data_IF_450420796708
#
_entry.id   IF_450420796708
#
_cell.length_a   1.000
_cell.length_b   1.000
_cell.length_c   1.000
_cell.angle_alpha   90.00
_cell.angle_beta   90.00
_cell.angle_gamma   90.00
#
_symmetry.space_group_name_H-M   'P 1'
#
loop_
_entity.id
_entity.type
_entity.pdbx_description
1 polymer ?
#
# COMPACT_ATOMS: atom_id res chain seq x y z
N UNK A 1 22.91 -3.45 13.85
CA UNK A 1 21.86 -2.39 13.12
C UNK A 1 20.64 -2.71 13.06
N UNK A 2 19.70 -2.43 13.78
CA UNK A 2 18.02 -3.15 13.33
C UNK A 2 17.62 -2.14 12.08
N UNK A 3 17.54 -3.12 10.94
CA UNK A 3 16.86 -2.38 10.16
C UNK A 3 16.13 -1.92 10.13
N UNK A 4 15.80 -0.35 10.36
CA UNK A 4 14.62 0.35 10.06
C UNK A 4 13.89 -0.12 8.82
N UNK A 5 12.27 -0.60 8.78
CA UNK A 5 11.76 -0.84 7.63
C UNK A 5 11.74 0.28 6.45
N UNK A 6 11.80 0.01 5.53
CA UNK A 6 11.66 1.58 4.23
C UNK A 6 10.42 1.18 3.96
N UNK A 7 10.35 3.12 4.03
CA UNK A 7 8.73 3.95 4.11
C UNK A 7 8.95 4.87 2.74
N UNK A 8 7.96 4.66 2.04
CA UNK A 8 7.80 5.29 0.98
C UNK A 8 6.45 6.02 0.67
N UNK A 9 6.09 7.18 0.49
CA UNK A 9 5.16 7.97 -0.20
C UNK A 9 5.18 8.32 -1.73
N UNK A 10 3.99 7.83 -2.03
CA UNK A 10 3.85 7.79 -3.73
C UNK A 10 2.67 7.92 -3.54
N UNK A 11 2.66 8.68 -4.75
CA UNK A 11 1.38 8.75 -6.17
C UNK A 11 1.37 7.70 -7.50
N UNK A 12 0.01 7.38 -7.35
CA UNK A 12 0.00 6.53 -7.91
C UNK A 12 -1.41 6.08 -8.81
N UNK A 13 -1.64 4.95 -10.12
CA UNK A 13 -2.89 4.91 -10.26
C UNK A 13 -3.33 3.59 -10.02
N UNK A 14 -4.67 3.48 -9.95
CA UNK A 14 -4.92 2.13 -10.07
C UNK A 14 -5.27 1.27 -11.10
N UNK A 15 -4.49 0.31 -11.38
CA UNK A 15 -4.36 -0.59 -12.14
C UNK A 15 -5.82 -1.26 -12.43
N UNK A 16 -6.01 -2.19 -11.21
CA UNK A 16 -6.84 -2.81 -10.75
C UNK A 16 -7.44 -2.97 -9.31
N UNK A 17 -9.03 -2.94 -9.35
CA UNK A 17 -9.03 -3.68 -7.78
C UNK A 17 -9.50 -5.22 -7.64
N UNK A 18 -8.77 -5.31 -6.69
CA UNK A 18 -9.01 -7.09 -6.33
C UNK A 18 -9.90 -7.26 -5.66
N UNK A 19 -10.56 -8.62 -5.25
CA UNK A 19 -10.93 -9.12 -3.85
C UNK A 19 -11.22 -8.36 -3.03
N UNK A 20 -11.25 -7.72 -2.13
CA UNK A 20 -10.90 -7.89 -0.57
C UNK A 20 -10.83 -9.30 -0.14
N UNK A 21 -9.90 -9.09 0.86
CA UNK A 21 -9.26 -10.26 1.76
C UNK A 21 -9.72 -10.20 3.26
N UNK A 22 -10.73 -11.03 3.76
CA UNK A 22 -11.35 -10.65 5.52
C UNK A 22 -10.24 -12.02 5.85
N UNK A 23 -9.57 -11.88 6.89
CA UNK A 23 -8.46 -12.88 7.83
C UNK A 23 -8.83 -12.17 8.65
N UNK A 24 -8.80 -13.01 10.13
CA UNK A 24 -8.22 -12.50 11.82
C UNK A 24 -8.74 -10.92 12.24
N UNK A 25 -9.99 -11.00 11.51
CA UNK A 25 -11.36 -10.13 12.18
C UNK A 25 -10.60 -8.65 11.37
N UNK A 26 -10.23 -9.00 10.74
CA UNK A 26 -9.83 -7.66 9.50
C UNK A 26 -10.18 -7.87 8.12
N UNK A 27 -9.86 -7.05 7.38
CA UNK A 27 -10.66 -6.39 6.21
C UNK A 27 -9.55 -5.99 5.04
N UNK A 28 -8.86 -6.43 3.72
CA UNK A 28 -7.67 -6.00 3.52
C UNK A 28 -8.36 -4.95 2.06
N UNK A 29 -7.86 -3.90 1.28
CA UNK A 29 -7.80 -3.70 0.27
C UNK A 29 -7.23 -4.26 -0.83
N UNK A 30 -7.13 -4.45 -1.69
CA UNK A 30 -5.80 -5.27 -2.51
C UNK A 30 -6.28 -4.58 -4.25
N UNK A 31 -5.21 -3.67 -4.19
CA UNK A 31 -5.21 -2.64 -5.44
C UNK A 31 -3.98 -2.95 -6.24
N UNK A 32 -3.69 -3.23 -7.22
CA UNK A 32 -2.76 -2.90 -8.13
C UNK A 32 -2.32 -1.21 -8.93
N UNK A 33 -1.40 -1.01 -8.37
CA UNK A 33 -0.74 0.45 -8.41
C UNK A 33 -0.01 0.66 -9.79
N UNK A 34 0.07 1.00 -10.76
CA UNK A 34 1.30 1.62 -11.80
C UNK A 34 1.08 2.99 -11.81
N UNK A 35 1.91 3.52 -12.92
CA UNK A 35 2.68 4.75 -12.89
C UNK A 35 3.28 5.58 -11.22
N UNK A 36 4.17 4.36 -10.47
CA UNK A 36 4.41 5.59 -9.30
C UNK A 36 5.16 6.45 -9.50
N UNK A 37 4.93 6.95 -8.69
CA UNK A 37 5.86 8.88 -8.44
C UNK A 37 5.98 8.56 -7.41
N UNK A 38 7.24 8.49 -6.88
CA UNK A 38 7.88 8.95 -5.27
C UNK A 38 8.30 9.85 -4.81
N UNK A 39 7.03 10.38 -3.89
CA UNK A 39 7.39 11.72 -3.61
C UNK A 39 8.35 11.37 -2.08
N UNK A 40 8.53 10.46 -1.66
CA UNK A 40 8.78 10.75 -0.12
C UNK A 40 9.84 8.80 -0.08
N UNK A 41 11.01 8.74 0.26
CA UNK A 41 11.21 7.51 0.39
C UNK A 41 12.56 7.79 1.90
N UNK A 42 12.37 6.70 3.03
CA UNK A 42 13.66 6.15 4.01
C UNK A 42 13.66 4.87 4.01
N UNK A 43 14.78 4.67 4.37
CA UNK A 43 15.18 3.03 3.97
C UNK A 43 15.13 2.51 2.71
N UNK A 44 15.36 2.91 1.99
CA UNK A 44 15.65 2.75 0.44
C UNK A 44 15.92 3.74 -0.44
N UNK A 45 16.67 3.58 -2.19
CA UNK A 45 16.59 4.88 -2.89
C UNK A 45 15.76 4.58 -3.96
N UNK A 46 15.43 5.78 -4.00
CA UNK A 46 14.34 6.17 -4.93
C UNK A 46 14.62 5.36 -6.24
N UNK A 47 15.54 4.83 -6.52
CA UNK A 47 15.88 3.81 -8.20
C UNK A 47 15.42 2.39 -7.79
N UNK A 48 15.39 2.35 -6.58
CA UNK A 48 14.91 0.42 -6.38
C UNK A 48 13.43 0.39 -6.33
N UNK A 49 13.21 1.22 -6.28
CA UNK A 49 11.36 1.33 -6.11
C UNK A 49 10.84 0.81 -7.41
N UNK A 50 9.55 -0.06 -7.29
CA UNK A 50 9.36 -0.56 -8.46
C UNK A 50 7.94 0.69 -8.75
N UNK A 51 7.69 0.52 -10.73
CA UNK A 51 7.15 1.66 -11.11
C UNK A 51 5.69 0.86 -10.63
N UNK A 52 5.49 0.13 -10.49
CA UNK A 52 4.56 -1.22 -10.32
C UNK A 52 4.33 -1.77 -8.76
N UNK A 53 3.24 -1.91 -7.86
CA UNK A 53 3.47 -1.94 -6.57
C UNK A 53 2.05 -2.70 -6.55
N UNK A 54 1.76 -3.51 -5.48
CA UNK A 54 0.33 -3.61 -4.65
C UNK A 54 0.24 -3.32 -3.57
N UNK A 55 -0.79 -2.42 -3.44
CA UNK A 55 -0.99 -1.95 -2.16
C UNK A 55 -1.96 -2.69 -1.53
N UNK A 56 -1.80 -2.63 -0.08
CA UNK A 56 -2.49 -3.65 0.53
C UNK A 56 -2.68 -2.66 2.18
N UNK A 57 -4.40 -2.93 2.07
CA UNK A 57 -5.26 -1.09 2.66
C UNK A 57 -5.79 -2.14 3.72
N UNK A 58 -5.76 -2.08 5.11
CA UNK A 58 -6.38 -2.58 6.23
C UNK A 58 -6.93 -1.72 6.63
N UNK A 59 -8.79 -2.42 6.85
CA UNK A 59 -9.52 -1.19 7.72
C UNK A 59 -10.27 -2.44 8.51
N UNK A 60 -11.63 -2.11 9.36
CA UNK A 60 -12.26 -2.67 10.28
C UNK A 60 -12.29 -3.26 11.89
N UNK A 61 -10.59 -3.19 11.94
CA UNK A 61 -10.45 -2.95 13.56
C UNK A 61 -9.85 -1.89 14.09
N UNK A 62 -9.35 -2.28 15.57
CA UNK A 62 -8.56 -1.24 16.41
C UNK A 62 -7.18 -0.84 15.99
N UNK A 63 -6.56 -1.04 14.82
CA UNK A 63 -5.82 -1.00 14.00
C UNK A 63 -4.73 -0.03 12.97
N UNK A 64 -6.30 -0.36 12.18
CA UNK A 64 -6.93 -0.04 10.98
C UNK A 64 -7.35 1.04 10.76
N UNK A 65 -7.77 0.99 9.10
CA UNK A 65 -8.48 2.49 8.78
C UNK A 65 -9.75 1.81 9.64
N UNK A 66 -10.49 2.98 10.15
CA UNK A 66 -12.04 3.06 10.76
C UNK A 66 -13.18 2.08 9.76
N UNK A 67 -12.89 3.56 8.61
CA UNK A 67 -14.27 2.28 7.32
C UNK A 67 -13.16 2.49 6.03
N UNK A 68 -13.75 1.38 5.74
CA UNK A 68 -13.43 1.09 4.13
C UNK A 68 -12.76 2.25 3.08
N UNK A 69 -11.88 2.55 2.29
CA UNK A 69 -12.32 3.41 1.05
C UNK A 69 -13.09 3.31 0.11
N UNK A 70 -14.43 3.78 0.28
CA UNK A 70 -15.30 3.89 -0.97
C UNK A 70 -14.78 4.26 -2.59
N UNK A 71 -15.52 3.49 -3.82
CA UNK A 71 -15.46 4.00 -4.81
C UNK A 71 -14.01 3.63 -5.69
N UNK A 72 -13.18 3.10 -4.79
CA UNK A 72 -11.97 2.32 -5.68
C UNK A 72 -12.43 1.89 -6.77
N UNK A 73 -11.33 2.34 -8.02
CA UNK A 73 -11.74 2.47 -9.46
C UNK A 73 -10.65 2.39 -10.38
N UNK A 74 -10.66 1.45 -10.81
CA UNK A 74 -9.24 1.70 -12.02
C UNK A 74 -8.90 3.17 -13.08
N UNK A 75 -8.03 3.18 -13.21
CA UNK A 75 -7.89 4.49 -13.53
C UNK A 75 -7.61 5.97 -12.58
N UNK A 76 -8.53 5.64 -11.68
CA UNK A 76 -8.50 6.72 -10.31
C UNK A 76 -6.72 6.93 -9.40
N UNK A 77 -6.52 8.18 -9.64
CA UNK A 77 -5.51 8.48 -8.47
C UNK A 77 -5.65 8.64 -7.45
N UNK A 78 -4.67 7.95 -6.57
CA UNK A 78 -4.63 8.34 -5.03
C UNK A 78 -3.19 8.43 -4.76
N UNK A 79 -2.67 8.52 -3.69
CA UNK A 79 -1.80 9.09 -2.58
C UNK A 79 -1.55 8.13 -1.50
N UNK A 80 -0.69 7.53 -1.58
CA UNK A 80 -0.23 6.57 -0.35
C UNK A 80 0.96 6.27 0.03
N UNK A 81 1.24 6.40 1.46
CA UNK A 81 2.66 6.14 2.26
C UNK A 81 2.24 4.77 2.95
N UNK A 82 3.70 4.49 2.86
CA UNK A 82 3.28 3.04 4.22
C UNK A 82 4.62 2.43 3.85
N UNK A 83 4.72 0.90 4.08
CA UNK A 83 6.13 0.11 4.26
C UNK A 83 6.23 -0.40 3.01
N UNK A 84 7.84 -0.12 1.83
CA UNK A 84 7.70 -1.10 0.87
C UNK A 84 8.66 -2.31 1.46
N UNK A 85 8.01 -3.59 0.62
CA UNK A 85 8.67 -4.42 0.76
C UNK A 85 9.26 -4.65 -0.64
N UNK A 86 10.57 -4.99 -1.27
CA UNK A 86 10.92 -5.41 -2.31
C UNK A 86 10.08 -7.31 -2.46
N UNK A 87 10.01 -7.34 -3.60
CA UNK A 87 9.98 -8.71 -3.98
C UNK A 87 10.42 -9.74 -3.57
N UNK A 88 12.04 -9.07 -3.20
CA UNK A 88 13.09 -10.18 -2.73
C UNK A 88 12.91 -10.47 -1.45
N UNK A 89 12.42 -9.90 -0.90
CA UNK A 89 11.86 -9.54 0.51
C UNK A 89 10.66 -10.04 1.28
N UNK A 90 9.66 -10.74 -0.03
CA UNK A 90 8.57 -10.92 0.77
C UNK A 90 8.44 -12.33 0.77
N UNK A 91 8.39 -12.89 2.02
CA UNK A 91 7.51 -14.34 2.27
C UNK A 91 6.40 -14.61 1.27
N UNK A 92 6.29 -15.65 0.68
CA UNK A 92 5.22 -15.93 -0.72
C UNK A 92 3.91 -15.95 -0.13
N UNK A 93 3.69 -15.67 1.27
CA UNK A 93 2.22 -15.67 1.30
C UNK A 93 1.80 -14.12 1.67
N UNK A 94 2.62 -13.35 1.33
CA UNK A 94 2.00 -11.78 1.59
C UNK A 94 1.75 -11.35 -0.40
N UNK A 95 0.98 -11.76 -0.99
CA UNK A 95 0.30 -11.38 -2.07
C UNK A 95 1.27 -10.86 -3.19
N UNK A 96 0.73 -12.36 -4.06
CA UNK A 96 1.56 -12.84 -5.38
C UNK A 96 3.55 -13.26 -5.26
N UNK A 97 3.53 -13.60 -5.76
CA UNK A 97 5.20 -14.00 -5.68
C UNK A 97 6.09 -12.50 -6.19
N UNK A 98 5.69 -12.28 -7.12
CA UNK A 98 5.87 -11.36 -8.29
C UNK A 98 5.91 -9.61 -8.30
N UNK A 99 5.27 -9.13 -7.25
CA UNK A 99 5.10 -7.97 -6.90
C UNK A 99 5.60 -7.51 -5.94
N UNK A 100 6.72 -6.29 -6.03
CA UNK A 100 6.96 -4.98 -4.66
C UNK A 100 5.23 -4.59 -4.00
N UNK A 101 5.51 -4.84 -2.80
CA UNK A 101 4.43 -4.46 -1.61
C UNK A 101 4.43 -3.44 -1.08
N UNK A 102 3.17 -2.37 -1.03
CA UNK A 102 3.61 -1.23 -0.09
C UNK A 102 2.16 -2.17 1.03
N UNK A 103 3.05 -2.24 2.66
CA UNK A 103 1.91 -2.90 3.25
C UNK A 103 2.11 -1.72 4.20
N UNK A 104 0.88 -1.74 5.68
CA UNK A 104 0.98 -0.97 7.11
C UNK A 104 1.01 1.23 6.21
N UNK A 105 -0.44 0.59 5.08
CA UNK A 105 -1.27 1.88 4.98
C UNK A 105 -1.52 2.90 5.94
N UNK A 106 -1.20 2.19 7.38
CA UNK A 106 -2.24 2.65 8.42
C UNK A 106 -1.30 3.03 9.44
N UNK A 107 -2.41 3.74 10.65
CA UNK A 107 -1.48 4.11 11.37
C UNK A 107 -0.41 2.86 12.01
N UNK A 108 0.91 3.50 12.69
CA UNK A 108 1.29 4.64 12.91
C UNK A 108 2.25 4.98 11.76
N UNK A 109 2.26 4.47 10.93
CA UNK A 109 2.84 4.85 9.69
C UNK A 109 2.66 5.58 8.40
N UNK A 110 1.65 4.68 7.77
CA UNK A 110 0.83 4.99 6.62
C UNK A 110 -0.24 5.46 6.74
N UNK A 111 -0.89 6.15 5.39
CA UNK A 111 -2.19 6.54 5.20
C UNK A 111 -2.60 6.79 3.27
N UNK A 112 -3.81 6.91 3.13
CA UNK A 112 -4.42 7.34 2.29
C UNK A 112 -5.20 8.26 1.79
N UNK A 113 -4.72 9.19 0.56
CA UNK A 113 -5.30 9.61 -0.26
C UNK A 113 -5.92 9.55 -1.12
N UNK A 114 -7.63 9.43 -1.22
CA UNK A 114 -7.97 9.26 -2.41
C UNK A 114 -9.54 10.49 -2.15
N UNK A 115 -9.84 10.87 -3.48
CA UNK A 115 -11.33 11.49 -4.01
C UNK A 115 -10.90 12.82 -2.99
N UNK A 116 -9.95 13.16 -2.51
CA UNK A 116 -10.09 14.51 -1.40
C UNK A 116 -9.31 14.09 0.18
N UNK A 117 -9.97 12.62 0.31
CA UNK A 117 -10.61 12.45 1.50
C UNK A 117 -9.37 11.62 2.37
N UNK A 118 -8.19 12.12 3.09
CA UNK A 118 -7.73 10.81 4.01
C UNK A 118 -7.70 10.21 5.01
N UNK A 119 -7.06 9.05 5.11
CA UNK A 119 -7.40 7.48 5.65
C UNK A 119 -6.04 7.44 6.57
N UNK A 120 -6.39 7.45 7.67
CA UNK A 120 -5.49 6.97 8.80
C UNK A 120 -5.66 6.48 10.04
#
# INVERSE_FOLDING_TARGET
MTNSEAVIQVQAFIKSVENDVTTNGYTQHYLRLHEVVVMHAEGIKVSDINKEITALIRYGDEHSFPEPITGLAAGQSLEIKGVYLDKNTLDPIIGSPDDAVLYYAHRPVGYVVYGGKRYE
#
